data_IF_250131199009
#
_entry.id   IF_250131199009
#
_cell.length_a   1.000
_cell.length_b   1.000
_cell.length_c   1.000
_cell.angle_alpha   90.00
_cell.angle_beta   90.00
_cell.angle_gamma   90.00
#
_symmetry.space_group_name_H-M   'P 1'
#
loop_
_entity.id
_entity.type
_entity.pdbx_description
1 polymer ?
#
# COMPACT_ATOMS: atom_id res chain seq x y z
N UNK A 1 17.20 -1.16 5.34
CA UNK A 1 16.14 -2.45 4.00
C UNK A 1 16.50 -3.95 3.42
N UNK A 2 15.57 -4.89 3.44
CA UNK A 2 15.72 -5.88 2.84
C UNK A 2 14.79 -6.19 1.58
N UNK A 3 15.44 -5.95 0.50
CA UNK A 3 14.47 -5.94 -0.58
C UNK A 3 14.40 -7.19 -1.05
N UNK A 4 15.07 -8.15 -1.12
CA UNK A 4 14.64 -9.14 -1.32
C UNK A 4 13.89 -10.18 -0.63
N UNK A 5 13.60 -9.85 0.54
CA UNK A 5 13.03 -10.75 2.11
C UNK A 5 11.30 -10.02 1.48
N UNK A 6 11.37 -8.65 1.70
CA UNK A 6 10.18 -8.09 1.36
C UNK A 6 9.75 -8.27 -0.63
N UNK A 7 10.30 -8.57 -1.40
CA UNK A 7 9.54 -9.44 -2.22
C UNK A 7 9.13 -10.58 -2.18
N UNK A 8 10.02 -11.82 -1.71
CA UNK A 8 9.50 -12.70 -1.28
C UNK A 8 8.30 -13.15 -0.23
N UNK A 9 8.23 -12.06 0.59
CA UNK A 9 7.16 -11.74 1.44
C UNK A 9 6.20 -11.94 1.02
N UNK A 10 5.99 -11.07 -0.30
CA UNK A 10 4.86 -10.75 -1.04
C UNK A 10 4.56 -11.89 -2.32
N UNK A 11 5.57 -12.36 -2.55
CA UNK A 11 5.43 -13.41 -3.42
C UNK A 11 4.71 -14.06 -2.82
N UNK A 12 4.41 -14.67 -1.69
CA UNK A 12 3.59 -15.33 -0.66
C UNK A 12 2.31 -15.33 -0.37
N UNK A 13 1.62 -13.88 -0.38
CA UNK A 13 0.38 -13.35 -0.38
C UNK A 13 -0.20 -14.14 -1.25
N UNK A 14 -1.32 -14.51 -1.26
CA UNK A 14 -2.57 -14.64 -1.92
C UNK A 14 -3.74 -14.02 -1.91
N UNK A 15 -4.45 -13.71 -2.69
CA UNK A 15 -6.08 -13.15 -2.85
C UNK A 15 -6.38 -13.22 -1.88
N UNK A 16 -6.52 -14.82 -0.86
CA UNK A 16 -7.41 -15.04 -0.06
C UNK A 16 -7.05 -14.28 0.96
N UNK A 17 -5.67 -13.90 1.26
CA UNK A 17 -4.96 -13.34 2.62
C UNK A 17 -5.22 -12.01 2.62
N UNK A 18 -5.76 -11.35 1.62
CA UNK A 18 -6.10 -9.87 1.22
C UNK A 18 -7.62 -9.37 1.64
N UNK A 19 -7.82 -8.69 2.33
CA UNK A 19 -9.10 -8.41 2.68
C UNK A 19 -10.35 -8.43 1.56
N UNK A 20 -11.63 -9.12 1.64
CA UNK A 20 -12.34 -8.64 0.07
C UNK A 20 -13.59 -7.81 0.56
N UNK A 21 -13.08 -7.12 1.23
CA UNK A 21 -14.29 -6.22 0.90
C UNK A 21 -14.82 -5.05 -0.16
N UNK A 22 -15.79 -4.46 -0.31
CA UNK A 22 -15.80 -3.93 -1.58
C UNK A 22 -14.93 -2.23 -1.70
N UNK A 23 -14.31 -2.16 -0.74
CA UNK A 23 -13.44 -0.91 -0.52
C UNK A 23 -11.87 -1.69 -0.79
N UNK A 24 -11.06 -2.62 -0.42
CA UNK A 24 -9.94 -3.45 -0.78
C UNK A 24 -9.72 -4.18 -2.16
N UNK A 25 -11.23 -4.47 -2.01
CA UNK A 25 -11.22 -5.34 -3.71
C UNK A 25 -11.23 -4.24 -5.02
N UNK A 26 -11.75 -2.75 -5.18
CA UNK A 26 -11.44 -1.63 -5.39
C UNK A 26 -10.55 -0.76 -5.66
N UNK A 27 -9.19 -0.49 -4.31
CA UNK A 27 -8.26 -0.60 -4.33
C UNK A 27 -7.22 -1.60 -5.07
N UNK A 28 -7.46 -2.69 -5.00
CA UNK A 28 -6.23 -3.98 -5.63
C UNK A 28 -6.58 -3.79 -7.26
N UNK A 29 -7.83 -3.08 -7.79
CA UNK A 29 -7.93 -3.68 -8.52
C UNK A 29 -7.52 -2.44 -9.46
N UNK A 30 -7.59 -0.84 -8.98
CA UNK A 30 -7.63 0.37 -9.35
C UNK A 30 -6.32 0.78 -9.21
N UNK A 31 -5.31 0.44 -8.29
CA UNK A 31 -4.41 1.21 -7.52
C UNK A 31 -3.40 1.34 -8.84
N UNK A 32 -2.80 -0.03 -8.95
CA UNK A 32 -1.44 0.06 -10.20
C UNK A 32 -1.82 0.91 -11.06
N UNK A 33 -3.06 0.61 -12.08
CA UNK A 33 -3.26 1.21 -13.61
C UNK A 33 -3.21 2.54 -13.01
N UNK A 34 -3.72 3.26 -12.22
CA UNK A 34 -4.11 4.98 -12.19
C UNK A 34 -2.89 5.26 -11.57
N UNK A 35 -1.78 4.24 -10.70
CA UNK A 35 -0.70 5.29 -9.98
C UNK A 35 0.67 4.49 -10.49
N UNK A 36 0.70 4.31 -11.94
CA UNK A 36 1.99 3.57 -12.05
C UNK A 36 3.51 3.51 -11.99
N UNK A 37 3.51 5.05 -11.44
CA UNK A 37 5.34 5.47 -10.96
C UNK A 37 5.01 4.98 -9.83
N UNK A 38 4.21 5.13 -8.73
CA UNK A 38 4.04 4.57 -7.60
C UNK A 38 4.33 2.95 -7.21
N UNK A 39 3.46 2.63 -8.16
CA UNK A 39 3.71 1.39 -8.07
C UNK A 39 5.45 0.47 -8.28
N UNK A 40 5.87 1.17 -9.58
CA UNK A 40 7.34 1.00 -10.05
C UNK A 40 8.41 1.20 -8.57
N UNK A 41 8.03 2.41 -8.43
CA UNK A 41 8.58 2.77 -7.09
C UNK A 41 8.88 1.77 -6.00
N UNK A 42 7.72 0.98 -5.34
CA UNK A 42 7.45 0.22 -4.80
C UNK A 42 8.00 -1.15 -4.72
N UNK A 43 7.45 -1.32 -5.87
CA UNK A 43 8.57 -2.45 -6.31
C UNK A 43 9.79 -2.47 -6.48
N UNK A 44 10.69 -1.07 -6.66
CA UNK A 44 11.88 -1.18 -5.90
C UNK A 44 11.97 -1.28 -4.60
N UNK A 45 11.58 -1.41 -3.99
CA UNK A 45 11.38 -1.59 -2.08
C UNK A 45 11.03 -2.86 -1.70
N UNK A 46 10.55 -3.58 -3.32
CA UNK A 46 10.18 -5.38 -2.98
C UNK A 46 8.82 -5.46 -2.46
N UNK A 47 8.15 -4.26 -2.61
CA UNK A 47 6.40 -3.74 -1.84
C UNK A 47 5.52 -4.20 -3.64
N UNK A 48 4.73 -5.19 -3.21
CA UNK A 48 3.45 -5.00 -4.32
C UNK A 48 2.33 -4.30 -4.03
N UNK A 49 1.92 -3.17 -4.61
CA UNK A 49 1.01 -1.81 -4.32
C UNK A 49 -0.51 -2.44 -4.38
N UNK A 50 -0.43 -4.04 -5.18
CA UNK A 50 -1.99 -4.84 -5.52
C UNK A 50 -1.72 -5.30 -4.05
N UNK A 51 -1.11 -5.79 -3.39
CA UNK A 51 -1.53 -6.45 -1.70
C UNK A 51 -1.10 -5.39 -0.38
N UNK A 52 -2.19 -4.80 -0.13
CA UNK A 52 -1.92 -3.83 1.03
C UNK A 52 -1.95 -4.44 2.21
N UNK A 53 -1.13 -4.42 3.13
CA UNK A 53 -1.92 -4.50 4.72
C UNK A 53 -3.18 -3.83 5.19
N UNK A 54 -3.15 -2.29 5.22
CA UNK A 54 -3.82 -2.16 5.46
C UNK A 54 -4.61 -1.15 4.75
N UNK A 55 -5.52 -0.48 4.57
CA UNK A 55 -6.54 0.55 3.68
C UNK A 55 -7.48 1.08 4.16
N UNK A 56 -7.38 2.53 4.64
CA UNK A 56 -8.11 3.42 5.22
C UNK A 56 -8.97 4.39 4.44
N UNK A 57 -9.98 3.84 3.99
CA UNK A 57 -11.15 4.48 2.73
C UNK A 57 -11.81 5.33 3.38
N UNK A 58 -11.82 6.68 2.86
CA UNK A 58 -13.40 7.67 3.20
C UNK A 58 -14.44 7.37 2.41
N UNK A 59 -15.84 7.91 2.70
CA UNK A 59 -16.80 7.93 1.86
C UNK A 59 -16.44 8.06 0.20
N UNK A 60 -17.63 7.64 -0.52
CA UNK A 60 -17.66 7.25 -2.11
C UNK A 60 -18.43 8.36 -2.03
N UNK A 61 -16.92 9.79 -2.92
CA UNK A 61 -17.99 11.17 -3.35
C UNK A 61 -19.31 10.58 -4.73
N UNK A 62 -19.86 10.43 -4.64
CA UNK A 62 -21.31 10.22 -5.35
C UNK A 62 -21.29 11.22 -6.86
N UNK A 63 -20.69 12.75 -6.83
CA UNK A 63 -20.65 13.15 -7.35
C UNK A 63 -19.75 12.95 -8.93
N UNK A 64 -18.34 12.39 -7.87
CA UNK A 64 -17.03 12.17 -9.24
C UNK A 64 -16.68 10.86 -9.25
N UNK A 65 -17.91 9.68 -8.62
CA UNK A 65 -17.60 8.61 -8.67
C UNK A 65 -15.88 7.98 -8.07
N UNK A 66 -15.53 8.84 -7.34
CA UNK A 66 -14.37 8.39 -6.70
C UNK A 66 -14.21 8.29 -5.23
N UNK A 67 -13.34 7.41 -4.45
CA UNK A 67 -13.48 7.03 -3.11
C UNK A 67 -12.05 7.70 -2.99
N UNK A 68 -11.67 7.84 -1.86
CA UNK A 68 -9.84 8.71 -1.42
C UNK A 68 -9.85 7.50 -0.60
N UNK A 69 -8.88 7.17 -0.29
CA UNK A 69 -8.03 6.20 0.58
C UNK A 69 -6.69 7.31 1.45
N UNK A 70 -7.11 7.72 2.79
CA UNK A 70 -6.49 8.48 3.69
C UNK A 70 -5.35 7.82 3.76
N UNK A 71 -4.97 6.50 3.96
CA UNK A 71 -3.53 5.86 3.71
C UNK A 71 -4.17 4.20 3.74
N UNK A 72 -3.12 3.77 2.89
CA UNK A 72 -2.65 2.51 2.80
C UNK A 72 -1.20 2.19 2.91
N UNK A 73 -0.96 0.85 3.70
CA UNK A 73 -0.15 0.57 4.73
C UNK A 73 0.72 -0.51 4.00
N UNK A 74 2.02 -0.65 3.99
CA UNK A 74 2.53 -1.73 3.31
C UNK A 74 4.16 -1.99 4.32
N UNK A 75 4.46 -3.55 4.24
CA UNK A 75 5.08 -4.17 4.79
C UNK A 75 6.32 -4.12 4.09
N UNK A 76 7.60 -3.65 4.89
CA UNK A 76 9.13 -3.71 4.40
C UNK A 76 9.92 -4.26 5.46
N UNK A 77 10.76 -5.21 5.12
CA UNK A 77 12.04 -5.80 6.07
C UNK A 77 13.01 -5.20 5.91
N UNK A 78 13.54 -5.48 7.29
CA UNK A 78 14.82 -4.62 7.78
C UNK A 78 14.48 -3.37 8.27
N UNK A 79 15.44 -2.34 8.53
CA UNK A 79 15.65 -1.46 9.44
C UNK A 79 15.32 0.17 8.38
N UNK A 80 15.47 0.82 9.14
CA UNK A 80 14.50 2.46 8.11
C UNK A 80 15.74 3.10 7.88
N UNK A 81 17.20 2.86 8.25
CA UNK A 81 18.39 3.67 8.11
C UNK A 81 18.34 4.24 5.94
N UNK A 82 18.08 3.17 5.36
CA UNK A 82 17.61 3.63 4.19
C UNK A 82 16.36 4.41 3.39
N UNK A 83 15.46 4.35 3.99
CA UNK A 83 14.23 5.27 4.03
C UNK A 83 14.57 6.27 4.24
N UNK A 84 13.48 6.82 2.79
CA UNK A 84 12.91 8.99 3.71
C UNK A 84 11.83 8.78 3.50
N UNK A 85 11.22 10.00 3.38
CA UNK A 85 9.99 10.22 3.59
C UNK A 85 10.31 10.42 2.04
N UNK A 86 9.26 10.09 0.67
CA UNK A 86 8.98 10.92 -0.65
C UNK A 86 7.37 11.15 -0.68
N UNK A 87 7.91 12.24 -2.15
CA UNK A 87 6.66 12.39 -2.78
C UNK A 87 6.65 11.68 -4.36
N UNK A 88 5.84 10.83 -4.60
CA UNK A 88 5.55 10.39 -6.22
C UNK A 88 4.85 10.62 -6.79
N UNK A 89 4.87 11.88 -7.70
CA UNK A 89 3.56 12.29 -8.44
C UNK A 89 2.28 13.33 -7.47
N UNK A 90 1.73 13.20 -6.90
CA UNK A 90 0.93 13.74 -5.96
C UNK A 90 0.66 12.64 -4.32
N UNK A 91 1.62 11.87 -4.41
CA UNK A 91 1.27 10.59 -3.44
C UNK A 91 2.80 10.63 -2.51
N UNK A 92 2.35 10.95 -1.08
CA UNK A 92 3.32 10.78 -0.12
C UNK A 92 3.53 9.55 -0.31
N UNK A 93 4.95 9.13 0.48
CA UNK A 93 5.43 7.67 0.95
C UNK A 93 6.45 7.89 2.42
N UNK A 94 5.51 7.24 3.07
CA UNK A 94 6.33 7.40 4.45
C UNK A 94 6.12 6.53 5.24
N UNK A 95 7.01 6.55 6.39
CA UNK A 95 6.62 5.32 7.87
C UNK A 95 5.09 5.76 8.46
N UNK A 96 4.67 4.39 8.68
CA UNK A 96 3.81 4.57 9.31
C UNK A 96 3.32 4.87 10.38
N UNK A 97 2.98 5.71 11.22
CA UNK A 97 3.30 5.95 12.94
C UNK A 97 2.35 5.37 13.46
N UNK A 98 1.62 4.64 12.78
CA UNK A 98 0.22 3.50 13.39
C UNK A 98 -0.27 2.82 12.59
N UNK A 99 0.13 1.52 13.38
CA UNK A 99 -0.49 0.18 12.42
C UNK A 99 -0.71 -0.75 13.04
N UNK A 100 -1.61 -1.75 12.63
CA UNK A 100 -2.30 -2.91 13.01
C UNK A 100 -0.93 -3.43 13.69
N UNK A 101 -0.79 -5.09 14.62
CA UNK A 101 0.20 -5.74 14.85
C UNK A 101 0.21 -6.22 13.58
N UNK A 102 1.57 -6.47 13.28
CA UNK A 102 2.01 -7.73 12.06
C UNK A 102 2.08 -8.76 12.00
N UNK A 103 2.39 -8.84 13.27
CA UNK A 103 2.55 -10.50 13.30
C UNK A 103 4.12 -11.21 12.96
N UNK A 104 4.98 -10.13 13.24
CA UNK A 104 6.04 -10.33 12.61
C UNK A 104 7.13 -10.21 13.39
N UNK A 105 8.07 -11.40 13.34
CA UNK A 105 8.93 -11.31 14.45
C UNK A 105 10.37 -10.84 14.38
N UNK A 106 10.89 -10.46 13.10
CA UNK A 106 11.80 -10.24 12.23
C UNK A 106 11.81 -8.41 11.99
N UNK A 107 13.42 -8.27 12.19
CA UNK A 107 13.20 -6.52 11.85
C UNK A 107 12.37 -6.06 10.49
N UNK A 108 11.04 -5.34 10.51
CA UNK A 108 10.47 -4.43 9.71
C UNK A 108 10.03 -3.51 10.03
N UNK A 109 9.68 -2.49 9.23
CA UNK A 109 8.44 -1.49 9.34
C UNK A 109 7.40 -1.55 8.69
N UNK A 110 6.40 -0.66 8.43
CA UNK A 110 5.44 -0.31 8.15
C UNK A 110 5.76 1.40 7.29
N UNK A 111 5.36 1.27 5.94
CA UNK A 111 5.35 2.53 5.13
C UNK A 111 3.59 2.42 4.89
N UNK A 112 2.91 3.95 4.85
CA UNK A 112 2.00 4.36 4.13
C UNK A 112 2.16 5.02 3.01
N UNK A 113 1.50 5.29 1.86
CA UNK A 113 0.70 6.14 0.98
C UNK A 113 -0.31 7.17 0.88
N UNK A 114 -0.49 8.33 0.89
CA UNK A 114 -1.27 8.77 0.64
C UNK A 114 -1.24 10.25 0.38
N UNK A 115 -2.31 10.78 0.04
CA UNK A 115 -3.69 10.39 -0.14
C UNK A 115 -3.62 9.67 -1.87
N UNK A 116 -4.74 8.74 -1.82
CA UNK A 116 -4.93 7.90 -2.92
C UNK A 116 -6.31 8.59 -3.38
N UNK A 117 -6.48 8.65 -4.44
CA UNK A 117 -7.68 9.12 -5.01
C UNK A 117 -7.72 8.10 -6.64
N UNK A 118 -9.22 6.69 -6.20
CA UNK A 118 -9.57 5.90 -6.99
C UNK A 118 -10.83 5.96 -7.84
N UNK A 119 -11.29 5.57 -8.89
CA UNK A 119 -12.73 5.18 -9.23
C UNK A 119 -13.13 4.52 -8.51
N UNK A 120 -14.44 4.35 -8.65
CA UNK A 120 -15.16 3.20 -8.10
C UNK A 120 -15.37 2.50 -8.89
N UNK A 121 -15.53 0.90 -9.07
CA UNK A 121 -15.84 -0.05 -10.02
C UNK A 121 -16.38 -1.23 -9.67
N UNK A 122 -16.58 -1.24 -8.20
CA UNK A 122 -17.18 -2.26 -7.67
C UNK A 122 -18.33 -2.61 -7.28
#
# INVERSE_FOLDING_TARGET
MDIKKTKLYYEQINSSDICDCAYCKNYVREIKSTYPKLAKYLGSLGVDIEKPFETMPLELDEKTGRIEYISAQYIVYGGTDDFSKKVIGCVNVDIAETHPPTQINEAHFVIEIYPISLKWVV
#
